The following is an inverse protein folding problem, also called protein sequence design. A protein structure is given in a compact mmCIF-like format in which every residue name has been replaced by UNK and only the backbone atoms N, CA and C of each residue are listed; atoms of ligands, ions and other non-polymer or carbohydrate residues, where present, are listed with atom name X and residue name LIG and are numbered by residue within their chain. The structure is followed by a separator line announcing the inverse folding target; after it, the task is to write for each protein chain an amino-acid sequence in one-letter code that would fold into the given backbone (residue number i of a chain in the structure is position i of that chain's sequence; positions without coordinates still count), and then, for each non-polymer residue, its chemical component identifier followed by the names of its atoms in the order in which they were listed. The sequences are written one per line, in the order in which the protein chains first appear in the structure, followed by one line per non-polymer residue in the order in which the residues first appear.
data_IF_873649215213
#
_entry.id   IF_873649215213
#
_cell.length_a   1.000
_cell.length_b   1.000
_cell.length_c   1.000
_cell.angle_alpha   90.00
_cell.angle_beta   90.00
_cell.angle_gamma   90.00
#
_symmetry.space_group_name_H-M   'P 1'
#
loop_
_entity.id
_entity.type
_entity.pdbx_description
1 polymer ?
#
# COMPACT_ATOMS: atom_id res chain seq x y z
N UNK A 1 16.27 -6.90 14.89
CA UNK A 1 16.22 -7.44 13.75
C UNK A 1 15.22 -6.90 12.50
N UNK A 2 15.85 -6.36 11.77
CA UNK A 2 15.12 -5.13 10.79
C UNK A 2 14.44 -6.41 9.52
N UNK A 3 13.16 -6.28 10.09
CA UNK A 3 11.71 -6.74 9.50
C UNK A 3 12.28 -7.09 7.92
N UNK A 4 11.39 -7.78 7.22
CA UNK A 4 11.44 -7.25 5.67
C UNK A 4 10.43 -6.51 5.77
N UNK A 5 10.41 -5.39 4.44
CA UNK A 5 9.22 -4.50 4.59
C UNK A 5 7.90 -5.43 4.68
N UNK A 6 7.59 -6.45 4.17
CA UNK A 6 6.30 -7.15 4.10
C UNK A 6 5.68 -7.89 5.55
N UNK A 7 6.80 -7.67 6.26
CA UNK A 7 6.49 -8.04 7.73
C UNK A 7 6.08 -7.11 8.69
N UNK A 8 5.77 -6.25 7.94
CA UNK A 8 5.54 -4.46 8.78
C UNK A 8 4.43 -3.89 8.01
N UNK A 9 3.87 -4.61 6.91
CA UNK A 9 2.67 -4.08 6.38
C UNK A 9 1.52 -4.64 7.05
N UNK A 10 0.49 -3.36 7.69
CA UNK A 10 -0.61 -4.06 7.76
C UNK A 10 -1.76 -4.11 7.30
N UNK A 11 -1.89 -3.36 5.92
CA UNK A 11 -2.64 -3.60 4.69
C UNK A 11 -2.21 -3.55 3.16
N UNK A 12 -2.45 -4.11 2.45
CA UNK A 12 -2.08 -4.16 1.17
C UNK A 12 -2.71 -4.38 0.15
N UNK A 13 -3.08 -3.60 -1.25
CA UNK A 13 -3.90 -3.94 -1.87
C UNK A 13 -3.19 -3.39 -3.38
N UNK A 14 -3.40 -4.56 -4.55
CA UNK A 14 -3.27 -5.21 -5.57
C UNK A 14 -3.97 -4.56 -6.94
N UNK A 15 -3.45 -3.24 -7.58
CA UNK A 15 -4.76 -3.52 -8.87
C UNK A 15 -3.69 -4.13 -9.92
N UNK A 16 -4.34 -4.76 -11.23
CA UNK A 16 -3.66 -5.34 -12.38
C UNK A 16 -4.71 -4.38 -13.86
N UNK A 17 -3.49 -3.71 -14.62
CA UNK A 17 -3.98 -3.34 -15.38
C UNK A 17 -2.90 -3.50 -16.87
N UNK A 18 -3.18 -2.82 -17.97
CA UNK A 18 -1.89 -2.68 -19.20
C UNK A 18 -1.81 -1.57 -19.10
N UNK A 19 -0.37 -0.88 -19.37
CA UNK A 19 0.16 0.08 -19.46
C UNK A 19 0.09 0.86 -21.46
N UNK A 20 0.13 1.54 -22.23
CA UNK A 20 0.26 2.22 -23.15
C UNK A 20 0.27 1.13 -24.20
N UNK A 21 1.44 0.48 -23.92
CA UNK A 21 1.91 -0.83 -25.05
C UNK A 21 1.61 -2.12 -24.95
N UNK A 22 0.49 -2.28 -23.93
CA UNK A 22 -0.62 -3.28 -23.98
C UNK A 22 0.42 -4.30 -22.84
N UNK A 23 1.28 -3.88 -22.11
CA UNK A 23 2.10 -5.09 -21.18
C UNK A 23 1.07 -5.25 -19.65
N UNK A 24 1.17 -6.21 -19.38
CA UNK A 24 0.96 -5.91 -17.52
C UNK A 24 1.33 -5.28 -16.62
N UNK A 25 0.78 -4.35 -15.93
CA UNK A 25 1.00 -3.31 -15.37
C UNK A 25 0.38 -3.66 -13.75
N UNK A 26 0.92 -3.80 -12.57
CA UNK A 26 0.84 -4.25 -11.29
C UNK A 26 1.08 -3.03 -10.59
N UNK A 27 0.24 -2.32 -10.01
CA UNK A 27 0.17 -1.63 -8.77
C UNK A 27 0.32 -1.78 -7.44
N UNK A 28 0.68 -1.69 -6.84
CA UNK A 28 0.71 -2.23 -5.29
C UNK A 28 0.93 -1.30 -4.10
N UNK A 29 -0.14 -0.90 -2.98
CA UNK A 29 -0.31 0.02 -2.44
C UNK A 29 -0.06 -0.12 -1.11
N UNK A 30 0.11 0.04 0.15
CA UNK A 30 0.83 -0.47 1.01
C UNK A 30 0.85 0.49 2.56
N UNK A 31 0.09 0.06 3.30
CA UNK A 31 -0.01 0.75 5.22
C UNK A 31 1.14 -0.21 5.70
N UNK A 32 2.33 0.38 6.01
CA UNK A 32 3.38 -0.11 7.19
C UNK A 32 3.56 0.75 8.38
N UNK A 33 3.78 -0.20 9.21
CA UNK A 33 4.19 0.75 10.53
C UNK A 33 5.56 0.27 10.50
N UNK A 34 6.33 1.87 10.86
CA UNK A 34 8.06 1.49 11.10
C UNK A 34 8.62 1.85 12.54
N UNK A 35 9.40 1.44 12.54
CA UNK A 35 10.33 1.91 14.23
C UNK A 35 9.78 3.46 14.58
N UNK A 36 9.69 3.71 16.06
CA UNK A 36 9.17 5.19 16.01
C UNK A 36 7.57 5.73 15.72
N UNK A 37 6.62 4.48 15.70
CA UNK A 37 5.15 4.86 15.99
C UNK A 37 5.19 5.68 14.34
N UNK A 38 6.14 5.73 13.33
CA UNK A 38 5.52 6.07 11.95
C UNK A 38 4.77 5.29 10.71
N UNK A 39 3.92 5.65 10.66
CA UNK A 39 3.10 5.02 9.71
C UNK A 39 3.26 5.30 8.23
N UNK A 40 3.73 4.37 7.01
CA UNK A 40 4.48 5.20 5.65
C UNK A 40 3.61 3.94 5.02
N UNK A 41 2.88 5.03 3.95
CA UNK A 41 1.77 4.60 2.69
C UNK A 41 3.24 4.55 1.48
N UNK A 42 3.06 3.48 1.15
CA UNK A 42 3.79 2.71 -0.35
C UNK A 42 2.79 2.77 -1.21
N UNK A 43 3.69 3.49 -2.25
CA UNK A 43 2.91 3.14 -4.01
C UNK A 43 4.04 2.54 -4.63
N UNK A 44 4.08 1.60 -5.50
CA UNK A 44 4.37 1.14 -6.24
C UNK A 44 4.14 0.26 -7.51
N UNK A 45 4.84 0.79 -9.02
CA UNK A 45 4.28 0.18 -10.49
C UNK A 45 5.52 -1.03 -10.69
N UNK A 46 4.99 -2.34 -10.90
CA UNK A 46 5.76 -3.38 -11.53
C UNK A 46 6.90 -3.15 -10.60
N UNK A 47 6.61 -4.01 -9.33
CA UNK A 47 7.76 -4.05 -8.27
C UNK A 47 8.34 -5.50 -8.35
N UNK A 48 7.52 -6.29 -9.33
CA UNK A 48 8.08 -8.18 -9.30
C UNK A 48 8.92 -7.74 -10.29
N UNK A 49 8.92 -6.76 -11.48
CA UNK A 49 9.97 -6.70 -12.47
C UNK A 49 11.45 -6.14 -11.75
N UNK A 50 11.30 -6.04 -10.65
CA UNK A 50 12.96 -5.13 -9.79
C UNK A 50 13.68 -6.68 -9.61
N UNK A 51 14.97 -6.10 -10.03
CA UNK A 51 16.10 -6.92 -8.95
C UNK A 51 15.59 -7.12 -7.42
N UNK A 52 14.72 -6.42 -6.87
CA UNK A 52 14.71 -7.10 -5.33
C UNK A 52 13.48 -6.02 -5.10
N UNK A 53 12.65 -6.93 -4.35
CA UNK A 53 11.44 -6.43 -3.54
C UNK A 53 11.51 -5.82 -2.21
N UNK A 54 12.27 -5.32 -1.95
CA UNK A 54 12.51 -3.74 -1.21
C UNK A 54 12.05 -2.83 -1.14
N UNK A 55 11.35 -1.88 -1.00
CA UNK A 55 11.14 -0.70 -1.51
C UNK A 55 11.71 -0.07 -1.77
N UNK A 56 11.69 1.08 -1.90
CA UNK A 56 12.78 2.24 -2.78
C UNK A 56 12.03 3.44 -1.60
N UNK A 57 12.86 4.44 -1.65
CA UNK A 57 12.37 6.13 -0.85
C UNK A 57 11.93 6.96 -1.56
N UNK A 58 11.44 6.52 -2.59
CA UNK A 58 10.63 6.76 -3.95
C UNK A 58 9.27 6.10 -3.96
N UNK A 59 9.36 5.16 -3.55
CA UNK A 59 7.53 4.66 -3.22
C UNK A 59 6.66 5.15 -1.95
N UNK A 60 7.52 5.67 -1.39
CA UNK A 60 6.90 6.22 -0.04
C UNK A 60 6.02 7.30 -0.81
N UNK A 61 4.28 7.11 -1.03
CA UNK A 61 3.57 8.23 -0.64
C UNK A 61 3.04 9.70 0.12
N UNK A 62 2.94 8.51 1.57
CA UNK A 62 3.12 9.13 2.66
C UNK A 62 3.71 8.77 4.02
N UNK A 63 4.66 9.70 4.70
CA UNK A 63 5.02 9.44 5.83
C UNK A 63 4.39 10.23 7.04
N UNK A 64 3.91 9.68 8.21
CA UNK A 64 3.57 10.65 9.52
C UNK A 64 3.42 9.78 10.55
N UNK A 65 2.52 10.10 11.46
CA UNK A 65 2.44 9.54 13.08
C UNK A 65 1.07 9.24 13.50
N UNK A 66 0.18 9.64 12.76
CA UNK A 66 -1.40 9.40 12.53
C UNK A 66 -1.99 8.26 11.95
N UNK A 67 -2.74 7.61 12.17
CA UNK A 67 -3.44 6.69 11.04
C UNK A 67 -4.42 6.63 10.17
N UNK A 68 -5.09 7.99 10.76
CA UNK A 68 -6.07 8.59 10.12
C UNK A 68 -5.53 9.26 8.61
N UNK A 69 -4.53 9.95 9.04
CA UNK A 69 -4.01 10.02 8.03
C UNK A 69 -3.05 9.26 6.86
N UNK A 70 -2.45 8.19 7.18
CA UNK A 70 -1.98 7.42 6.69
C UNK A 70 -3.37 6.18 5.73
N UNK A 71 -4.41 6.09 6.02
CA UNK A 71 -5.75 6.01 6.12
C UNK A 71 -5.64 6.52 4.62
N UNK A 72 -6.04 7.85 4.75
CA UNK A 72 -6.59 8.44 3.74
C UNK A 72 -5.69 9.18 2.70
N UNK A 73 -4.56 9.18 3.00
CA UNK A 73 -3.58 9.24 2.04
C UNK A 73 -3.35 7.56 1.02
N UNK A 74 -3.58 6.77 1.86
CA UNK A 74 -3.37 5.07 1.23
C UNK A 74 -4.91 5.49 0.17
N UNK A 75 -5.81 5.67 0.72
CA UNK A 75 -7.11 5.20 0.30
C UNK A 75 -7.42 6.65 -1.02
N UNK A 76 -6.41 7.91 -1.20
CA UNK A 76 -6.17 8.47 -2.15
C UNK A 76 -5.88 8.35 -3.14
N UNK A 77 -4.57 7.46 -3.06
CA UNK A 77 -3.58 6.74 -4.12
C UNK A 77 -4.30 5.31 -4.82
N UNK A 78 -5.08 5.07 -3.80
CA UNK A 78 -6.04 3.61 -4.50
C UNK A 78 -7.54 4.30 -5.24
N UNK A 79 -7.92 5.40 -5.09
CA UNK A 79 -8.62 6.06 -5.91
C UNK A 79 -8.30 6.41 -7.12
N UNK A 80 -7.41 7.23 -7.18
CA UNK A 80 -6.51 7.93 -8.21
C UNK A 80 -6.16 6.85 -9.28
N UNK A 81 -5.64 5.20 -9.01
CA UNK A 81 -5.11 4.54 -9.76
C UNK A 81 -6.58 3.45 -9.83
N UNK A 82 -7.30 3.44 -9.10
CA UNK A 82 -9.12 2.84 -9.97
C UNK A 82 -9.47 3.68 -11.28
N UNK A 83 -9.22 4.98 -10.60
CA UNK A 83 -9.88 5.77 -11.39
C UNK A 83 -9.33 5.74 -13.31
N UNK A 84 -8.54 5.48 -12.97
CA UNK A 84 -7.57 5.38 -14.27
C UNK A 84 -8.01 3.96 -14.78
N UNK A 85 -7.39 2.92 -14.22
CA UNK A 85 -8.38 1.60 -14.57
C UNK A 85 -9.51 1.72 -15.08
N UNK A 86 -10.73 2.22 -14.08
CA UNK A 86 -12.25 2.61 -14.77
C UNK A 86 -12.55 2.63 -15.94
N UNK A 87 -11.25 4.31 -16.29
CA UNK A 87 -11.36 4.79 -17.74
C UNK A 87 -10.39 3.89 -18.89
N UNK A 88 -10.18 2.83 -18.86
CA UNK A 88 -9.51 1.91 -19.36
C UNK A 88 -10.40 1.48 -19.81
N UNK A 89 -11.83 1.21 -19.16
CA UNK A 89 -12.54 0.26 -19.30
C UNK A 89 -12.56 -1.18 -18.04
N UNK A 90 -11.38 -0.86 -17.35
CA UNK A 90 -11.35 -1.95 -16.38
C UNK A 90 -12.05 -1.76 -15.07
N UNK A 91 -13.17 -2.65 -14.74
CA UNK A 91 -13.39 -2.99 -13.49
C UNK A 91 -12.40 -3.52 -12.00
N UNK A 92 -12.18 -2.89 -11.16
CA UNK A 92 -11.37 -2.61 -10.06
C UNK A 92 -12.54 -3.41 -8.96
N UNK A 93 -12.35 -4.51 -8.03
CA UNK A 93 -13.23 -4.57 -6.90
C UNK A 93 -12.47 -4.71 -5.91
N UNK A 94 -11.77 -3.82 -5.50
CA UNK A 94 -10.19 -3.22 -4.52
C UNK A 94 -11.21 -2.43 -3.61
N UNK A 95 -11.48 -3.06 -2.59
CA UNK A 95 -12.07 -2.07 -1.41
C UNK A 95 -11.19 -1.73 -0.66
N UNK A 96 -11.55 -0.08 -0.23
CA UNK A 96 -10.78 0.98 0.79
C UNK A 96 -9.89 0.03 2.14
N UNK A 97 -8.78 1.07 2.08
CA UNK A 97 -7.83 0.62 3.52
C UNK A 97 -8.95 1.05 4.77
N UNK A 98 -9.31 0.25 5.84
CA UNK A 98 -10.05 0.72 6.62
C UNK A 98 -9.34 0.58 7.84
N UNK A 99 -9.74 1.67 9.09
CA UNK A 99 -8.99 1.21 10.12
C UNK A 99 -9.58 -0.13 10.97
N UNK A 100 -10.83 -0.41 10.67
CA UNK A 100 -10.93 -2.06 11.23
C UNK A 100 -10.09 -2.90 10.94
N UNK A 101 -9.52 -3.00 9.56
CA UNK A 101 -8.67 -4.21 9.45
C UNK A 101 -6.90 -3.90 9.90
N UNK A 102 -6.73 -2.72 10.60
CA UNK A 102 -5.54 -2.05 11.00
C UNK A 102 -5.32 -2.27 12.34
N UNK A 103 -6.56 -1.92 12.93
CA UNK A 103 -6.53 -1.71 14.44
C UNK A 103 -6.15 -2.64 15.48
N UNK A 104 -6.91 -4.17 14.69
CA UNK A 104 -6.62 -5.24 15.58
C UNK A 104 -4.87 -5.84 15.73
N UNK A 105 -4.54 -5.77 14.38
CA UNK A 105 -3.42 -6.41 14.25
C UNK A 105 -2.11 -5.22 15.02
N UNK A 106 -2.33 -3.78 15.14
CA UNK A 106 -1.82 -2.74 16.09
C UNK A 106 -1.92 -3.01 17.68
N UNK A 107 -3.38 -3.73 17.71
CA UNK A 107 -3.53 -4.14 18.97
C UNK A 107 -2.54 -5.33 19.83
N UNK A 108 -2.74 -6.18 18.77
CA UNK A 108 -2.09 -7.58 18.75
C UNK A 108 -0.52 -7.19 19.12
N UNK A 109 0.48 -6.66 18.39
CA UNK A 109 1.50 -5.54 18.71
C UNK A 109 1.66 -4.97 19.80
N UNK A 110 0.96 -4.30 20.45
CA UNK A 110 1.19 -3.48 21.76
C UNK A 110 0.67 -4.49 23.09
N UNK A 111 -0.13 -5.39 22.74
CA UNK A 111 -0.87 -6.60 24.07
C UNK A 111 -0.37 -7.56 24.32
N UNK A 112 0.04 -8.34 22.78
CA UNK A 112 0.54 -10.21 22.98
C UNK A 112 1.76 -9.84 23.41
N UNK A 113 2.46 -9.67 24.46
CA UNK A 113 3.10 -9.91 25.16
C UNK A 113 3.62 -10.73 25.60
#
# INVERSE_FOLDING_TARGET
MRRSSREGRYAERTLAGVDDVGEEERIVIWIERRSGALWVVGRTVNSHLRESDEPRADDSVFEGYELEDALDRANEALEDDVSVLERDGRESDVKPFTRKEVLPLLERWFFNR
#
